data_IF_126838702672
#
_entry.id   IF_126838702672
#
_cell.length_a   1.000
_cell.length_b   1.000
_cell.length_c   1.000
_cell.angle_alpha   90.00
_cell.angle_beta   90.00
_cell.angle_gamma   90.00
#
_symmetry.space_group_name_H-M   'P 1'
#
loop_
_entity.id
_entity.type
_entity.pdbx_description
1 polymer ?
#
# COMPACT_ATOMS: atom_id res chain seq x y z
N UNK A 1 27.30 -18.00 -12.65
CA UNK A 1 26.23 -16.97 -11.77
C UNK A 1 24.79 -17.95 -12.22
N UNK A 2 23.80 -18.29 -10.98
CA UNK A 2 22.91 -18.76 -11.02
C UNK A 2 21.81 -17.09 -11.74
N UNK A 3 21.06 -17.22 -12.39
CA UNK A 3 19.78 -16.72 -12.82
C UNK A 3 19.14 -16.02 -11.92
N UNK A 4 19.36 -14.54 -11.48
CA UNK A 4 18.26 -14.13 -10.21
C UNK A 4 16.91 -14.31 -10.28
N UNK A 5 16.40 -14.37 -11.21
CA UNK A 5 14.98 -14.26 -11.69
C UNK A 5 14.12 -15.70 -11.68
N UNK A 6 15.09 -16.60 -11.72
CA UNK A 6 14.65 -18.32 -11.43
C UNK A 6 14.72 -18.73 -10.34
N UNK A 7 12.98 -19.36 -9.73
CA UNK A 7 13.41 -19.49 -8.56
C UNK A 7 14.03 -21.22 -8.73
N UNK A 8 14.74 -21.22 -7.24
CA UNK A 8 14.96 -22.62 -6.88
C UNK A 8 14.61 -23.68 -7.05
N UNK A 9 15.01 -24.85 -6.90
CA UNK A 9 14.32 -26.15 -6.96
C UNK A 9 12.99 -26.08 -5.29
N UNK A 10 12.11 -26.86 -5.51
CA UNK A 10 11.27 -26.52 -4.82
C UNK A 10 10.57 -25.05 -4.92
N UNK A 11 10.23 -23.97 -5.34
CA UNK A 11 9.41 -23.10 -5.46
C UNK A 11 9.05 -22.96 -6.37
N UNK A 12 8.93 -21.47 -6.31
CA UNK A 12 8.12 -20.99 -7.95
C UNK A 12 6.15 -20.20 -7.16
N UNK A 13 6.06 -21.26 -6.57
CA UNK A 13 4.68 -20.83 -5.74
C UNK A 13 4.05 -19.39 -5.86
N UNK A 14 2.92 -18.87 -6.60
CA UNK A 14 2.83 -17.90 -6.80
C UNK A 14 2.10 -17.42 -5.26
N UNK A 15 2.28 -16.43 -4.88
CA UNK A 15 1.90 -15.38 -3.72
C UNK A 15 0.79 -14.31 -3.87
N UNK A 16 -0.37 -14.14 -3.42
CA UNK A 16 -1.46 -12.87 -3.38
C UNK A 16 -2.00 -13.65 -5.31
N UNK A 17 -3.12 -12.88 -5.68
CA UNK A 17 -3.53 -13.27 -6.59
C UNK A 17 -4.53 -11.46 -7.24
N UNK A 18 -4.36 -11.13 -8.28
CA UNK A 18 -5.29 -10.14 -8.64
C UNK A 18 -6.59 -10.67 -8.72
N UNK A 19 -8.00 -9.58 -9.23
CA UNK A 19 -9.04 -10.02 -9.18
C UNK A 19 -9.24 -11.20 -10.45
N UNK A 20 -8.29 -11.28 -10.88
CA UNK A 20 -8.99 -12.37 -12.10
C UNK A 20 -8.26 -13.70 -11.59
N UNK A 21 -7.45 -13.77 -10.24
CA UNK A 21 -6.79 -15.46 -10.07
C UNK A 21 -5.75 -14.93 -10.11
N UNK A 22 -4.93 -14.05 -11.09
CA UNK A 22 -3.35 -14.29 -11.46
C UNK A 22 -2.29 -13.86 -10.17
N UNK A 23 -1.46 -14.89 -10.36
CA UNK A 23 -0.46 -14.48 -8.92
C UNK A 23 0.97 -13.55 -9.92
N UNK A 24 0.82 -12.58 -9.30
CA UNK A 24 2.08 -11.38 -9.87
C UNK A 24 3.32 -11.48 -9.28
N UNK A 25 3.08 -12.19 -7.89
CA UNK A 25 4.42 -12.49 -7.21
C UNK A 25 4.72 -13.99 -6.80
N UNK A 26 6.00 -14.35 -6.84
CA UNK A 26 6.16 -15.78 -6.89
C UNK A 26 7.85 -15.77 -6.18
N UNK A 27 7.69 -16.84 -5.01
CA UNK A 27 8.75 -17.24 -4.42
C UNK A 27 9.66 -17.89 -5.34
N UNK A 28 11.19 -17.14 -5.04
CA UNK A 28 12.46 -17.75 -5.54
C UNK A 28 13.17 -18.46 -4.70
N UNK A 29 13.58 -18.30 -3.65
CA UNK A 29 14.00 -19.13 -1.95
C UNK A 29 13.67 -18.18 -1.13
N UNK A 30 13.73 -18.69 -0.12
CA UNK A 30 13.15 -18.65 1.39
C UNK A 30 13.77 -16.86 1.75
N UNK A 31 14.75 -16.06 1.08
CA UNK A 31 14.81 -14.93 1.25
C UNK A 31 14.13 -13.60 0.26
N UNK A 32 13.64 -14.30 -1.08
CA UNK A 32 13.44 -13.75 -2.37
C UNK A 32 12.15 -13.92 -2.89
N UNK A 33 11.58 -12.90 -3.05
CA UNK A 33 10.57 -13.02 -4.94
C UNK A 33 11.01 -12.44 -5.90
N UNK A 34 10.23 -12.53 -6.79
CA UNK A 34 9.68 -12.05 -8.07
C UNK A 34 8.45 -11.66 -7.91
N UNK A 35 8.44 -10.00 -8.56
CA UNK A 35 7.21 -9.36 -8.24
C UNK A 35 7.31 -9.52 -9.70
N UNK A 36 6.15 -9.58 -10.85
CA UNK A 36 6.28 -9.16 -12.55
C UNK A 36 4.96 -7.87 -12.30
N UNK A 37 5.73 -6.54 -12.28
CA UNK A 37 4.87 -5.55 -12.19
C UNK A 37 4.34 -4.85 -13.85
N UNK A 38 3.39 -4.34 -14.36
CA UNK A 38 3.00 -3.52 -15.26
C UNK A 38 3.07 -1.70 -15.51
N UNK A 39 3.57 -1.62 -14.48
CA UNK A 39 4.32 -0.19 -14.15
C UNK A 39 5.13 0.60 -14.38
N UNK A 40 6.66 -0.44 -14.91
CA UNK A 40 7.73 -0.36 -15.59
C UNK A 40 8.80 -0.06 -13.97
N UNK A 41 9.80 0.51 -14.06
CA UNK A 41 10.82 0.35 -13.15
C UNK A 41 10.18 1.63 -12.03
N UNK A 42 9.08 1.88 -11.77
CA UNK A 42 8.49 3.30 -10.92
C UNK A 42 8.21 2.65 -9.43
N UNK A 43 8.00 1.58 -9.18
CA UNK A 43 8.08 0.96 -8.04
C UNK A 43 9.32 0.97 -7.15
N UNK A 44 10.33 -0.10 -8.41
CA UNK A 44 11.75 0.06 -7.78
C UNK A 44 12.50 1.01 -7.10
N UNK A 45 12.59 2.36 -8.00
CA UNK A 45 12.73 3.41 -7.34
C UNK A 45 11.95 3.94 -6.62
N UNK A 46 10.63 4.28 -6.74
CA UNK A 46 9.94 4.44 -5.24
C UNK A 46 10.38 4.22 -3.90
N UNK A 47 10.72 2.54 -4.19
CA UNK A 47 11.22 1.94 -2.47
C UNK A 47 12.74 2.21 -2.37
N UNK A 48 13.14 2.76 -3.74
CA UNK A 48 14.88 3.24 -2.93
C UNK A 48 14.55 4.84 -2.59
N UNK A 49 13.81 5.61 -3.02
CA UNK A 49 13.26 6.83 -2.43
C UNK A 49 12.68 6.86 -1.05
N UNK A 50 11.64 5.81 -0.70
CA UNK A 50 11.79 5.71 0.35
C UNK A 50 12.56 5.52 1.46
N UNK A 51 13.39 4.54 1.32
CA UNK A 51 14.60 4.00 2.25
C UNK A 51 15.51 4.89 2.12
N UNK A 52 15.60 6.03 1.33
CA UNK A 52 17.19 6.85 1.74
C UNK A 52 16.24 7.93 2.54
N UNK A 53 14.86 8.49 2.41
CA UNK A 53 14.67 9.38 2.95
C UNK A 53 13.49 9.53 4.26
N UNK A 54 12.94 7.95 4.75
CA UNK A 54 12.24 7.84 5.93
C UNK A 54 12.93 6.63 6.70
N UNK A 55 12.27 6.17 8.06
CA UNK A 55 12.46 5.06 8.18
C UNK A 55 11.68 4.14 8.23
N UNK A 56 10.77 4.21 7.15
CA UNK A 56 9.74 2.89 6.74
C UNK A 56 10.57 1.90 6.05
N UNK A 57 9.73 0.89 6.76
CA UNK A 57 10.28 -0.13 6.32
C UNK A 57 10.07 -0.81 4.80
N UNK A 58 10.78 -0.38 4.20
CA UNK A 58 10.19 -1.55 2.49
C UNK A 58 11.24 -2.80 2.24
N UNK A 59 10.69 -3.69 1.48
CA UNK A 59 11.17 -4.87 0.67
C UNK A 59 13.16 -4.26 0.33
N UNK A 60 13.79 -4.45 0.86
CA UNK A 60 15.03 -4.69 -0.17
C UNK A 60 14.84 -5.01 -1.36
N UNK A 61 15.37 -4.25 -2.49
CA UNK A 61 15.24 -4.71 -4.16
C UNK A 61 16.97 -5.31 -4.18
N UNK A 62 17.34 -6.14 -5.06
CA UNK A 62 17.85 -6.80 -5.27
C UNK A 62 18.32 -6.99 -6.66
N UNK A 63 17.20 -7.21 -7.67
CA UNK A 63 17.54 -6.61 -9.10
C UNK A 63 16.30 -6.61 -9.61
N UNK A 64 16.27 -5.61 -10.87
CA UNK A 64 15.12 -5.58 -12.06
C UNK A 64 15.91 -5.89 -13.59
N UNK A 65 14.55 -6.23 -13.73
CA UNK A 65 14.44 -6.37 -15.20
C UNK A 65 13.35 -5.56 -16.20
N UNK A 66 13.24 -4.83 -17.13
CA UNK A 66 12.47 -4.71 -18.07
C UNK A 66 12.73 -5.22 -19.30
N UNK A 67 11.45 -5.02 -19.37
CA UNK A 67 10.99 -5.97 -21.31
C UNK A 67 11.46 -4.84 -22.68
N UNK A 68 12.25 -3.91 -22.28
CA UNK A 68 12.74 -2.96 -23.07
C UNK A 68 11.76 -2.04 -23.61
N UNK A 69 10.46 -2.29 -23.85
CA UNK A 69 9.62 -1.39 -24.26
C UNK A 69 9.19 -0.17 -22.95
N UNK A 70 9.34 -0.71 -21.82
CA UNK A 70 9.06 0.20 -20.42
C UNK A 70 7.89 -0.25 -20.21
N UNK A 71 7.29 -1.20 -19.98
CA UNK A 71 5.63 -1.54 -19.60
C UNK A 71 6.10 -2.34 -18.29
N UNK A 72 6.55 -3.55 -18.69
CA UNK A 72 6.34 -4.31 -18.26
C UNK A 72 8.01 -4.55 -17.23
N UNK A 73 8.45 -4.53 -15.74
CA UNK A 73 9.12 -4.94 -14.76
C UNK A 73 9.62 -5.79 -13.88
N UNK A 74 10.10 -6.41 -14.28
CA UNK A 74 10.40 -7.89 -13.26
C UNK A 74 11.49 -7.24 -12.12
N UNK A 75 10.82 -7.43 -10.58
CA UNK A 75 11.69 -6.84 -9.83
C UNK A 75 11.51 -8.22 -9.02
N UNK A 76 12.71 -8.49 -8.63
CA UNK A 76 13.53 -9.68 -7.53
C UNK A 76 14.04 -8.80 -6.22
N UNK A 77 12.97 -8.47 -5.05
CA UNK A 77 13.45 -7.79 -3.89
C UNK A 77 12.93 -8.95 -2.67
N UNK A 78 13.05 -8.94 -1.45
CA UNK A 78 13.23 -9.46 -0.40
C UNK A 78 11.58 -9.70 -0.28
N UNK A 79 11.89 -11.11 0.38
CA UNK A 79 10.77 -11.90 0.51
C UNK A 79 10.17 -11.76 2.24
N UNK A 80 9.28 -10.66 2.66
CA UNK A 80 9.00 -10.30 4.16
C UNK A 80 8.34 -11.16 4.72
N UNK A 81 8.87 -12.25 5.94
CA UNK A 81 8.06 -13.02 6.27
C UNK A 81 6.59 -12.70 7.13
N UNK A 82 6.06 -13.47 7.11
CA UNK A 82 4.67 -12.81 8.06
C UNK A 82 3.08 -12.67 7.26
N UNK A 83 2.60 -11.94 8.16
CA UNK A 83 1.01 -11.95 7.42
C UNK A 83 0.80 -10.37 7.29
N UNK A 84 -0.01 -10.10 6.32
CA UNK A 84 -0.39 -8.54 6.17
C UNK A 84 -1.35 -8.49 7.39
N UNK A 85 -1.16 -7.04 7.81
CA UNK A 85 -1.81 -6.39 9.08
C UNK A 85 -3.40 -6.70 9.37
N UNK A 86 -3.87 -7.10 7.68
CA UNK A 86 -5.59 -7.34 7.97
C UNK A 86 -5.63 -8.70 8.12
N UNK A 87 -4.81 -9.87 8.24
CA UNK A 87 -4.81 -11.38 8.30
C UNK A 87 -4.77 -11.87 9.74
N UNK A 88 -3.31 -10.78 10.17
CA UNK A 88 -3.26 -11.07 11.50
C UNK A 88 -4.04 -10.19 12.42
N UNK A 89 -4.91 -9.06 12.42
CA UNK A 89 -5.55 -8.14 12.91
C UNK A 89 -6.13 -9.02 14.57
N UNK A 90 -7.15 -10.10 13.60
CA UNK A 90 -7.73 -11.21 14.82
C UNK A 90 -6.96 -11.87 15.79
N UNK A 91 -5.69 -11.82 15.66
CA UNK A 91 -4.63 -12.73 16.34
C UNK A 91 -3.68 -12.01 17.25
N UNK A 92 -3.97 -10.22 17.13
CA UNK A 92 -3.14 -9.45 17.73
C UNK A 92 -4.26 -9.21 18.78
N UNK A 93 -3.19 -8.82 19.86
CA UNK A 93 -4.01 -8.12 20.98
C UNK A 93 -4.56 -6.54 20.86
N UNK A 94 -5.42 -6.29 21.80
CA UNK A 94 -5.82 -4.51 21.77
C UNK A 94 -4.77 -4.32 21.84
N UNK A 95 -3.70 -3.83 22.59
CA UNK A 95 -3.01 -3.06 22.72
C UNK A 95 -1.55 -3.43 21.51
N UNK A 96 -1.53 -3.95 20.95
CA UNK A 96 -1.03 -4.51 19.54
C UNK A 96 -1.26 -3.79 18.35
N UNK A 97 -3.06 -3.81 18.37
CA UNK A 97 -3.57 -3.41 17.12
C UNK A 97 -3.05 -1.28 17.69
N UNK A 98 -3.19 -0.89 18.61
CA UNK A 98 -2.76 0.44 18.90
C UNK A 98 -1.64 0.91 18.28
N UNK A 99 -0.63 -0.17 18.91
CA UNK A 99 0.52 0.25 18.50
C UNK A 99 0.78 0.09 16.88
N UNK A 100 0.01 -0.76 16.05
CA UNK A 100 0.24 -0.82 14.69
C UNK A 100 -0.31 0.05 13.99
N UNK A 101 -1.42 1.12 14.44
CA UNK A 101 -1.71 2.12 13.80
C UNK A 101 -1.19 3.33 14.15
N UNK A 102 -0.05 3.33 15.53
CA UNK A 102 0.72 4.21 15.83
C UNK A 102 1.80 4.67 15.41
N UNK A 103 2.12 3.05 14.69
CA UNK A 103 3.75 3.55 13.60
C UNK A 103 2.74 3.51 12.45
N UNK A 104 2.08 3.31 11.85
CA UNK A 104 1.40 4.18 10.96
C UNK A 104 1.12 4.95 10.59
N UNK A 105 0.59 6.37 11.61
CA UNK A 105 0.85 7.25 12.02
C UNK A 105 2.28 7.91 12.15
N UNK A 106 2.89 7.30 12.51
CA UNK A 106 4.56 7.90 12.32
C UNK A 106 5.10 8.00 11.36
N UNK A 107 5.01 6.95 10.07
CA UNK A 107 5.11 6.83 8.49
C UNK A 107 4.40 7.55 7.98
N UNK A 108 2.82 8.31 8.07
CA UNK A 108 2.15 8.70 7.08
C UNK A 108 3.29 10.32 7.59
N UNK A 109 3.85 10.61 8.90
CA UNK A 109 4.25 11.44 9.47
C UNK A 109 5.05 12.08 8.59
N UNK A 110 6.59 10.94 8.07
CA UNK A 110 7.61 10.64 7.63
C UNK A 110 7.00 11.19 5.87
N UNK A 111 6.28 10.50 5.32
CA UNK A 111 5.74 10.69 4.14
C UNK A 111 5.45 11.92 3.93
N UNK A 112 4.60 12.94 4.85
CA UNK A 112 4.63 14.00 4.91
C UNK A 112 5.19 15.22 5.00
N UNK A 113 6.64 14.34 5.37
CA UNK A 113 7.80 15.51 5.28
C UNK A 113 8.50 15.77 3.45
N UNK A 114 8.07 14.71 2.66
CA UNK A 114 8.49 14.87 1.51
C UNK A 114 7.72 15.92 0.92
N UNK A 115 7.67 16.21 0.57
CA UNK A 115 6.66 18.01 -0.22
C UNK A 115 6.86 17.90 -1.35
N UNK A 116 5.97 17.98 -2.44
CA UNK A 116 6.25 18.17 -3.69
C UNK A 116 5.57 19.23 -4.04
N UNK A 117 6.13 20.14 -6.12
CA UNK A 117 5.12 21.11 -5.77
C UNK A 117 4.27 20.95 -6.58
N UNK A 118 3.40 19.94 -7.02
CA UNK A 118 3.23 19.36 -8.45
C UNK A 118 2.19 17.80 -7.68
N UNK A 119 1.14 17.74 -8.12
CA UNK A 119 0.54 16.21 -8.01
C UNK A 119 1.36 15.45 -9.43
N UNK A 120 1.73 14.12 -9.00
CA UNK A 120 2.24 13.49 -10.22
C UNK A 120 2.67 11.94 -9.44
N UNK A 121 1.47 11.13 -10.05
CA UNK A 121 1.81 9.83 -9.27
C UNK A 121 1.17 8.62 -10.52
N UNK A 122 1.38 7.42 -10.22
CA UNK A 122 0.80 6.53 -10.77
C UNK A 122 -0.98 6.48 -10.94
N UNK A 123 -1.24 7.63 -10.20
CA UNK A 123 -2.78 7.16 -10.92
C UNK A 123 -3.14 8.61 -11.14
N UNK A 124 -3.55 8.57 -12.47
CA UNK A 124 -4.38 9.37 -13.43
C UNK A 124 -5.65 9.06 -13.45
N UNK A 125 -6.04 9.85 -12.60
CA UNK A 125 -7.77 10.32 -12.54
C UNK A 125 -8.11 11.26 -12.45
N UNK A 126 -9.30 12.11 -12.38
CA UNK A 126 -10.21 13.09 -12.31
C UNK A 126 -10.03 13.30 -10.95
N UNK A 127 -9.68 12.59 -9.62
CA UNK A 127 -9.99 12.40 -8.56
C UNK A 127 -8.94 13.15 -7.41
N UNK A 128 -8.08 13.84 -8.20
CA UNK A 128 -7.05 14.81 -7.92
C UNK A 128 -7.49 16.37 -7.98
N UNK A 129 -8.87 16.44 -8.13
CA UNK A 129 -9.46 17.89 -7.70
C UNK A 129 -8.74 18.49 -6.46
N UNK A 130 -8.08 19.48 -6.57
CA UNK A 130 -7.48 20.20 -5.61
C UNK A 130 -8.55 20.86 -4.84
N UNK A 131 -9.42 20.55 -4.42
CA UNK A 131 -10.34 21.03 -3.58
C UNK A 131 -9.60 21.75 -2.42
N UNK A 132 -9.63 22.84 -2.75
CA UNK A 132 -8.65 23.71 -1.74
C UNK A 132 -6.85 23.87 -1.74
N UNK A 133 -6.44 24.43 -0.92
CA UNK A 133 -4.90 25.06 -1.12
C UNK A 133 -4.44 23.79 -0.40
N UNK A 134 -4.63 22.64 -0.35
CA UNK A 134 -3.51 21.50 0.06
C UNK A 134 -2.50 21.20 -0.23
N UNK A 135 -1.65 21.13 1.26
CA UNK A 135 -0.23 20.70 0.65
C UNK A 135 -0.20 19.41 -0.31
N UNK A 136 0.73 19.14 -1.16
CA UNK A 136 1.27 18.02 -1.52
C UNK A 136 2.41 17.32 -1.27
N UNK A 137 2.01 16.37 -0.98
CA UNK A 137 3.45 15.26 -0.19
C UNK A 137 3.57 14.21 -0.79
N UNK A 138 4.37 13.14 -0.51
CA UNK A 138 4.26 12.18 -1.37
C UNK A 138 3.53 10.94 -0.28
N UNK A 139 2.87 10.18 -0.76
CA UNK A 139 1.76 9.14 -0.77
C UNK A 139 2.07 8.10 -1.15
N UNK A 140 1.83 6.40 -0.70
CA UNK A 140 2.05 5.45 -1.07
C UNK A 140 0.70 4.76 -1.88
N UNK A 141 -0.23 6.20 -2.16
CA UNK A 141 -1.22 5.64 -3.45
C UNK A 141 -2.21 4.63 -2.75
N UNK A 142 -1.68 3.40 -2.58
CA UNK A 142 -2.51 2.17 -2.29
C UNK A 142 -2.21 1.88 -0.73
N UNK A 143 -2.42 3.07 0.43
CA UNK A 143 -1.61 2.38 1.92
C UNK A 143 -3.45 2.17 2.22
N UNK A 144 -3.00 0.28 2.50
CA UNK A 144 -4.64 -0.34 3.19
C UNK A 144 -3.70 -1.45 3.72
N UNK A 145 -4.64 -2.09 4.70
CA UNK A 145 -4.21 -3.04 5.79
C UNK A 145 -3.17 -4.34 5.20
N UNK A 146 -3.90 -4.82 4.36
CA UNK A 146 -3.29 -5.81 3.18
C UNK A 146 -1.84 -5.64 2.66
N UNK A 147 -1.58 -4.40 2.95
CA UNK A 147 -0.01 -3.82 2.48
C UNK A 147 0.80 -3.58 3.53
N UNK A 148 0.45 -3.92 4.60
CA UNK A 148 1.23 -3.42 5.89
C UNK A 148 1.74 -5.03 5.91
N UNK A 149 2.92 -5.32 6.20
CA UNK A 149 3.36 -6.62 6.73
C UNK A 149 3.81 -6.71 8.48
N UNK A 150 3.39 -7.68 9.02
CA UNK A 150 3.46 -7.34 10.27
C UNK A 150 4.20 -8.96 11.05
N UNK A 151 4.78 -8.39 12.39
CA UNK A 151 5.24 -9.99 12.98
C UNK A 151 4.24 -10.37 13.94
N UNK A 152 4.45 -10.93 15.09
CA UNK A 152 3.48 -11.94 16.00
C UNK A 152 3.34 -10.87 16.72
N UNK A 153 4.12 -9.66 16.86
CA UNK A 153 3.98 -9.54 17.65
C UNK A 153 3.32 -7.10 17.76
N UNK A 154 2.53 -7.81 16.26
CA UNK A 154 1.92 -6.33 15.82
C UNK A 154 2.78 -5.12 15.35
N UNK A 155 4.62 -5.64 15.53
CA UNK A 155 5.30 -4.32 14.68
C UNK A 155 5.44 -4.58 13.33
N UNK A 156 5.29 -3.14 12.73
CA UNK A 156 5.52 -3.44 10.82
C UNK A 156 6.87 -3.44 10.55
N UNK A 157 6.74 -4.66 9.97
CA UNK A 157 8.17 -4.92 9.07
C UNK A 157 8.37 -4.88 7.89
N UNK A 158 7.26 -4.45 7.20
CA UNK A 158 7.54 -3.67 6.02
C UNK A 158 5.89 -3.04 5.81
N UNK A 159 6.31 -2.34 4.67
CA UNK A 159 5.09 -1.66 3.48
C UNK A 159 5.27 -1.66 2.19
N UNK A 160 4.55 -2.60 1.84
CA UNK A 160 4.95 -3.62 0.24
C UNK A 160 3.66 -2.63 -0.60
N UNK A 161 3.91 -2.75 -1.96
CA UNK A 161 3.09 -1.99 -3.25
C UNK A 161 3.57 -0.76 -3.39
N UNK A 162 4.26 -0.36 -3.85
CA UNK A 162 4.74 1.00 -3.50
C UNK A 162 4.18 1.48 -5.19
N UNK A 163 3.68 0.56 -6.35
CA UNK A 163 3.53 1.04 -7.40
C UNK A 163 2.26 2.27 -7.92
N UNK A 164 1.51 2.27 -6.91
CA UNK A 164 0.71 3.71 -7.15
C UNK A 164 1.18 4.72 -6.28
N UNK A 165 2.48 4.76 -5.98
CA UNK A 165 3.23 5.77 -5.29
C UNK A 165 3.31 7.01 -5.90
N UNK A 166 3.06 8.37 -5.11
CA UNK A 166 3.33 9.27 -5.99
C UNK A 166 3.13 10.80 -4.72
N UNK A 167 3.54 12.05 -5.47
CA UNK A 167 3.19 13.06 -5.28
C UNK A 167 1.29 13.49 -4.69
N UNK A 168 0.70 13.64 -4.28
CA UNK A 168 -0.94 13.23 -3.61
C UNK A 168 -1.18 14.60 -2.91
N UNK A 169 -2.37 14.85 -2.72
CA UNK A 169 -2.46 15.86 -1.55
C UNK A 169 -2.75 15.37 -0.03
N UNK A 170 -2.16 15.66 0.74
CA UNK A 170 -1.79 15.20 2.08
C UNK A 170 -2.84 14.44 2.81
N UNK A 171 -4.12 14.35 2.31
CA UNK A 171 -5.61 13.50 3.17
C UNK A 171 -5.18 12.03 2.03
N UNK A 172 -4.28 11.89 1.09
CA UNK A 172 -4.56 10.77 0.59
C UNK A 172 -4.89 9.51 0.94
N UNK A 173 -3.51 8.86 1.75
CA UNK A 173 -3.29 7.12 2.41
C UNK A 173 -4.52 7.18 3.63
N UNK A 174 -4.48 8.68 4.05
CA UNK A 174 -5.68 8.63 5.44
C UNK A 174 -6.67 7.63 4.94
N UNK A 175 -7.27 8.59 3.54
CA UNK A 175 -8.78 8.50 3.12
C UNK A 175 -8.55 7.41 2.79
N UNK A 176 -7.67 6.38 2.01
CA UNK A 176 -7.29 5.49 1.56
C UNK A 176 -7.54 3.97 2.21
N UNK A 177 -7.28 4.55 3.52
CA UNK A 177 -6.94 3.83 4.36
C UNK A 177 -8.80 3.95 4.97
N UNK A 178 -9.17 4.72 5.23
CA UNK A 178 -10.48 4.76 6.00
C UNK A 178 -11.81 4.27 4.43
N UNK A 179 -11.54 4.35 3.60
CA UNK A 179 -12.14 3.75 2.76
C UNK A 179 -12.12 2.32 2.16
N UNK A 180 -10.82 1.84 2.70
CA UNK A 180 -10.31 0.22 2.60
C UNK A 180 -10.52 -0.30 3.92
N UNK A 181 -11.40 -0.53 4.81
CA UNK A 181 -11.78 -0.95 5.68
C UNK A 181 -12.74 -2.23 5.81
N UNK A 182 -11.58 -3.28 5.84
CA UNK A 182 -12.23 -4.46 5.87
C UNK A 182 -13.12 -5.03 7.02
N UNK A 183 -14.27 -5.67 6.58
CA UNK A 183 -15.34 -6.17 7.29
C UNK A 183 -15.05 -6.88 8.52
N UNK A 184 -15.93 -6.31 9.78
CA UNK A 184 -15.73 -6.55 11.09
C UNK A 184 -15.68 -7.61 11.24
N UNK A 185 -15.98 -9.03 10.58
CA UNK A 185 -15.38 -10.39 11.12
C UNK A 185 -13.61 -10.64 10.47
N UNK A 186 -12.99 -10.16 9.81
CA UNK A 186 -11.72 -9.70 9.25
C UNK A 186 -10.94 -9.12 10.34
N UNK A 187 -11.50 -7.57 10.48
CA UNK A 187 -10.53 -6.91 10.93
C UNK A 187 -11.59 -6.05 12.08
N UNK A 188 -11.63 -6.44 13.26
CA UNK A 188 -13.07 -6.31 14.49
C UNK A 188 -13.34 -5.19 14.86
N UNK A 189 -12.45 -4.25 15.97
CA UNK A 189 -12.18 -2.94 16.53
C UNK A 189 -11.85 -1.56 15.36
N UNK A 190 -10.93 -2.05 14.07
CA UNK A 190 -10.40 -0.81 13.00
C UNK A 190 -10.82 0.30 13.17
N UNK A 191 -12.10 0.18 13.02
CA UNK A 191 -12.78 1.29 12.09
C UNK A 191 -12.51 2.08 13.20
N UNK A 192 -12.82 1.80 14.49
CA UNK A 192 -13.28 2.19 15.96
C UNK A 192 -11.79 3.06 16.36
N UNK A 193 -10.72 1.96 16.33
CA UNK A 193 -9.51 2.39 16.43
C UNK A 193 -8.92 3.63 15.61
N UNK A 194 -9.01 3.15 14.48
CA UNK A 194 -9.00 3.73 12.89
C UNK A 194 -9.31 5.75 13.50
N UNK A 195 -10.20 5.79 13.67
CA UNK A 195 -11.28 7.08 14.71
C UNK A 195 -10.73 7.12 15.34
N UNK A 196 -10.05 6.92 16.57
CA UNK A 196 -8.79 7.75 17.76
C UNK A 196 -8.03 7.96 17.53
N UNK A 197 -6.72 7.00 16.37
CA UNK A 197 -5.79 7.41 16.23
C UNK A 197 -5.69 8.60 15.03
N UNK A 198 -6.21 8.48 14.39
CA UNK A 198 -6.23 10.13 13.04
C UNK A 198 -7.48 10.99 13.42
N UNK A 199 -7.09 12.32 13.22
CA UNK A 199 -8.03 13.24 13.60
C UNK A 199 -9.00 13.33 12.31
N UNK A 200 -10.58 13.46 12.76
CA UNK A 200 -11.35 13.78 11.51
C UNK A 200 -11.50 14.63 10.85
N UNK A 201 -10.15 15.02 10.35
CA UNK A 201 -10.36 15.77 8.82
C UNK A 201 -10.69 15.54 7.41
N UNK A 202 -10.81 15.94 6.71
CA UNK A 202 -10.94 15.70 5.36
C UNK A 202 -12.79 15.10 4.59
N UNK A 203 -13.37 15.59 5.67
CA UNK A 203 -14.61 14.82 5.57
C UNK A 203 -15.55 15.13 3.61
N UNK A 204 -15.10 16.86 3.92
CA UNK A 204 -15.74 16.79 2.24
C UNK A 204 -14.68 15.52 1.16
N UNK A 205 -13.61 15.87 1.40
CA UNK A 205 -12.85 14.67 0.51
C UNK A 205 -13.29 13.70 0.63
N UNK A 206 -13.20 12.88 1.75
CA UNK A 206 -13.68 11.43 1.57
C UNK A 206 -15.48 11.33 1.04
N UNK A 207 -16.22 12.08 1.56
CA UNK A 207 -17.70 11.80 0.73
C UNK A 207 -17.19 12.37 -0.87
N UNK A 208 -16.59 13.15 -1.60
CA UNK A 208 -15.92 13.20 -2.82
C UNK A 208 -15.37 11.63 -3.34
N UNK A 209 -14.45 10.98 -2.96
CA UNK A 209 -13.93 9.80 -3.40
C UNK A 209 -14.79 8.87 -3.06
N UNK A 210 -15.60 8.59 -2.03
CA UNK A 210 -16.86 7.39 -1.94
C UNK A 210 -18.05 7.75 -2.43
N UNK A 211 -18.26 9.04 -3.04
CA UNK A 211 -19.14 8.95 -4.64
C UNK A 211 -18.30 8.71 -6.01
N UNK A 212 -17.39 9.05 -5.92
CA UNK A 212 -16.03 9.01 -7.48
C UNK A 212 -15.97 7.76 -7.61
N UNK A 213 -16.23 6.34 -6.19
CA UNK A 213 -15.52 5.24 -6.66
C UNK A 213 -16.77 4.08 -6.69
N UNK A 214 -17.75 4.89 -6.87
CA UNK A 214 -19.67 4.20 -7.78
C UNK A 214 -19.28 4.02 -9.17
N UNK A 215 -18.61 4.89 -9.37
CA UNK A 215 -18.31 5.24 -11.37
C UNK A 215 -17.03 4.60 -11.67
N UNK A 216 -15.80 4.56 -11.00
CA UNK A 216 -15.20 4.36 -11.51
C UNK A 216 -14.03 3.62 -10.14
N UNK A 217 -12.81 2.53 -10.35
CA UNK A 217 -11.96 2.53 -9.37
C UNK A 217 -11.14 3.71 -8.97
N UNK A 218 -11.14 3.77 -7.64
CA UNK A 218 -9.88 5.09 -6.82
C UNK A 218 -8.46 4.49 -7.90
N UNK A 219 -7.86 3.70 -8.21
CA UNK A 219 -6.39 2.94 -8.37
C UNK A 219 -6.84 1.88 -9.43
N UNK A 220 -6.59 1.62 -10.87
CA UNK A 220 -6.41 0.59 -11.71
C UNK A 220 -6.41 -0.18 -10.90
N UNK A 221 -7.22 -1.70 -11.00
CA UNK A 221 -7.21 -2.97 -10.99
C UNK A 221 -7.80 -2.65 -9.21
N UNK A 222 -7.84 -1.89 -8.45
CA UNK A 222 -8.43 -1.81 -7.11
C UNK A 222 -9.57 -2.40 -7.01
N UNK A 223 -9.60 -3.46 -5.91
CA UNK A 223 -11.11 -3.62 -5.38
C UNK A 223 -12.35 -2.39 -5.24
N UNK A 224 -13.49 -2.62 -5.53
CA UNK A 224 -14.30 -2.35 -5.39
C UNK A 224 -15.12 -1.64 -4.18
N UNK A 225 -14.51 -0.53 -3.51
CA UNK A 225 -15.03 -0.37 -2.34
C UNK A 225 -16.44 -0.26 -1.65
N UNK A 226 -16.39 -1.24 -0.66
CA UNK A 226 -18.13 -1.18 -0.09
C UNK A 226 -18.05 0.08 1.02
N UNK A 227 -19.65 0.68 0.45
CA UNK A 227 -19.57 2.17 0.80
C UNK A 227 -20.18 1.23 2.44
N UNK A 228 -20.01 2.23 3.52
CA UNK A 228 -20.73 2.42 5.09
C UNK A 228 -22.25 3.01 4.38
N UNK A 229 -22.98 2.41 4.22
CA UNK A 229 -24.44 3.48 4.17
C UNK A 229 -24.15 4.83 4.82
N UNK A 230 -25.26 5.62 4.52
CA UNK A 230 -25.06 7.08 5.20
C UNK A 230 -25.91 7.13 6.54
N UNK A 231 -25.32 7.74 7.64
CA UNK A 231 -26.33 7.73 8.64
C UNK A 231 -27.48 8.46 8.27
N UNK A 232 -28.58 7.69 8.46
CA UNK A 232 -29.94 8.22 8.70
C UNK A 232 -30.02 9.11 9.65
#
# INVERSE_FOLDING_TARGET
>A
MDDPFTPKAGYGQGLGHDMFGRHQVFRLDEHRVLKKSRGGLRESDTMKFITTNTTIPVPKVYNTKSDGEGELCDIVMEYVPGESLEDAWIKLSPDQRVCALHQIAQYLSELRQLTGKQIKGGTQGPHLLPINNHTIHFAHGDLSPRNIMVNESGHITAIIDWEWAGWMPEYWDVLRMRMDLPGKRKMPDYGNLFRSTFPPKYQKEYWVLVYLSRFEPLVPGGLPVNPIPPFN
#
